data_IF_395351752960
#
_entry.id   IF_395351752960
#
_cell.length_a   1.000
_cell.length_b   1.000
_cell.length_c   1.000
_cell.angle_alpha   90.00
_cell.angle_beta   90.00
_cell.angle_gamma   90.00
#
_symmetry.space_group_name_H-M   'P 1'
#
loop_
_entity.id
_entity.type
_entity.pdbx_description
1 polymer ?
#
# COMPACT_ATOMS: atom_id res chain seq x y z
N UNK A 1 -5.81 -24.70 33.18
CA UNK A 1 -6.71 -24.53 31.74
C UNK A 1 -6.73 -23.02 31.17
N UNK A 2 -6.11 -21.74 31.84
CA UNK A 2 -6.63 -20.65 31.72
C UNK A 2 -5.83 -19.85 30.93
N UNK A 3 -4.50 -19.81 30.51
CA UNK A 3 -3.57 -19.29 30.02
C UNK A 3 -3.64 -19.48 28.20
N UNK A 4 -4.22 -20.31 27.87
CA UNK A 4 -4.51 -20.53 26.23
C UNK A 4 -5.36 -19.69 25.96
N UNK A 5 -6.03 -19.54 26.05
CA UNK A 5 -7.49 -18.79 25.79
C UNK A 5 -7.53 -16.68 26.03
N UNK A 6 -6.60 -16.86 26.93
CA UNK A 6 -5.98 -15.10 26.98
C UNK A 6 -5.23 -14.95 25.79
N UNK A 7 -4.06 -15.54 25.54
CA UNK A 7 -3.41 -15.88 24.70
C UNK A 7 -4.21 -15.63 23.20
N UNK A 8 -5.09 -16.46 22.82
CA UNK A 8 -5.79 -16.42 21.36
C UNK A 8 -6.81 -15.20 21.43
N UNK A 9 -7.06 -14.52 22.45
CA UNK A 9 -8.36 -13.12 22.40
C UNK A 9 -7.55 -12.05 22.18
N UNK A 10 -5.87 -12.00 22.91
CA UNK A 10 -5.22 -10.90 22.66
C UNK A 10 -4.36 -10.85 21.31
N UNK A 11 -4.33 -11.91 20.38
CA UNK A 11 -3.62 -12.19 19.10
C UNK A 11 -5.02 -10.92 18.41
N UNK A 12 -6.04 -11.58 18.21
CA UNK A 12 -7.08 -11.65 17.98
C UNK A 12 -7.43 -9.73 17.54
N UNK A 13 -7.70 -9.23 19.33
CA UNK A 13 -7.83 -8.50 18.83
C UNK A 13 -6.18 -7.42 18.24
N UNK A 14 -5.46 -7.59 17.95
CA UNK A 14 -4.11 -7.01 17.52
C UNK A 14 -4.03 -7.23 15.89
N UNK A 15 -4.67 -8.19 15.88
CA UNK A 15 -4.87 -8.51 14.38
C UNK A 15 -6.12 -7.59 13.56
N UNK A 16 -7.15 -7.63 14.44
CA UNK A 16 -8.40 -6.57 14.06
C UNK A 16 -7.10 -4.85 14.01
N UNK A 17 -7.38 -5.01 14.54
CA UNK A 17 -6.89 -3.52 14.92
C UNK A 17 -5.68 -3.40 13.83
N UNK A 18 -4.50 -3.92 13.15
CA UNK A 18 -3.95 -4.01 12.43
C UNK A 18 -4.75 -3.85 11.02
N UNK A 19 -5.30 -4.73 10.59
CA UNK A 19 -6.49 -4.47 9.66
C UNK A 19 -6.88 -2.88 9.62
N UNK A 20 -7.19 -2.71 10.64
CA UNK A 20 -8.07 -1.38 10.06
C UNK A 20 -7.45 -0.62 10.15
N UNK A 21 -5.43 -0.03 10.82
CA UNK A 21 -5.17 0.54 10.16
C UNK A 21 -4.78 0.78 9.23
N UNK A 22 -4.19 -0.53 8.35
CA UNK A 22 -4.19 -0.76 7.18
C UNK A 22 -5.10 0.09 5.61
N UNK A 23 -6.50 -0.25 6.21
CA UNK A 23 -7.91 0.08 5.74
C UNK A 23 -7.28 1.94 5.52
N UNK A 24 -7.37 2.21 6.75
CA UNK A 24 -7.66 3.79 6.97
C UNK A 24 -6.64 4.61 6.36
N UNK A 25 -5.43 3.61 5.97
CA UNK A 25 -4.08 4.18 5.37
C UNK A 25 -4.76 4.11 4.05
N UNK A 26 -5.07 3.27 3.73
CA UNK A 26 -5.78 2.85 2.55
C UNK A 26 -6.40 3.95 1.41
N UNK A 27 -7.59 4.25 2.10
CA UNK A 27 -8.60 5.41 2.25
C UNK A 27 -7.76 6.49 1.78
N UNK A 28 -6.89 6.87 3.23
CA UNK A 28 -6.21 8.04 2.96
C UNK A 28 -5.44 8.55 1.44
N UNK A 29 -4.75 7.21 1.15
CA UNK A 29 -3.73 7.13 -0.17
C UNK A 29 -5.37 7.48 -1.26
N UNK A 30 -6.49 6.82 -1.35
CA UNK A 30 -7.41 7.05 -2.46
C UNK A 30 -7.96 8.64 -2.12
N UNK A 31 -7.87 9.29 -1.36
CA UNK A 31 -7.94 10.26 -1.20
C UNK A 31 -6.73 11.67 -1.99
N UNK A 32 -5.62 11.53 -2.13
CA UNK A 32 -4.67 11.81 -2.58
C UNK A 32 -5.06 11.95 -4.03
N UNK A 33 -5.68 10.86 -4.55
CA UNK A 33 -6.19 11.00 -5.96
C UNK A 33 -7.19 11.89 -6.54
N UNK A 34 -6.82 12.76 -7.64
CA UNK A 34 -8.07 13.85 -8.48
C UNK A 34 -9.22 13.23 -8.58
N UNK A 35 -10.62 12.88 -8.28
CA UNK A 35 -11.20 11.94 -8.84
C UNK A 35 -12.02 12.86 -10.05
N UNK A 36 -12.26 13.52 -10.48
CA UNK A 36 -11.80 14.44 -11.90
C UNK A 36 -11.18 13.53 -12.78
N UNK A 37 -10.50 13.44 -12.43
CA UNK A 37 -9.37 12.58 -13.47
C UNK A 37 -8.91 11.17 -13.12
N UNK A 38 -9.22 10.62 -11.88
CA UNK A 38 -8.71 8.87 -11.48
C UNK A 38 -10.01 8.55 -10.80
N UNK A 39 -9.82 7.87 -11.50
CA UNK A 39 -10.88 6.16 -11.05
C UNK A 39 -10.55 5.18 -10.17
N UNK A 40 -10.92 4.95 -9.11
CA UNK A 40 -10.83 3.57 -8.33
C UNK A 40 -11.59 2.31 -9.22
N UNK A 41 -10.74 1.61 -9.65
CA UNK A 41 -11.27 0.29 -10.36
C UNK A 41 -11.29 -0.84 -9.55
N UNK A 42 -10.75 -0.82 -8.21
CA UNK A 42 -10.69 -2.10 -7.67
C UNK A 42 -9.86 -1.34 -6.42
N UNK A 43 -10.43 -1.85 -4.90
CA UNK A 43 -9.83 -1.49 -3.43
C UNK A 43 -9.95 -2.81 -2.87
N UNK A 44 -8.98 -3.71 -2.57
CA UNK A 44 -8.83 -4.80 -1.86
C UNK A 44 -9.17 -4.68 -0.87
N UNK A 45 -9.75 -4.91 0.24
CA UNK A 45 -10.17 -4.39 1.77
C UNK A 45 -9.52 -6.02 1.87
N UNK A 46 -8.78 -5.54 2.93
CA UNK A 46 -8.04 -7.14 4.38
C UNK A 46 -9.23 -7.28 4.41
N UNK A 47 -10.37 -8.30 4.46
CA UNK A 47 -11.55 -8.83 5.63
C UNK A 47 -11.12 -9.87 6.49
N UNK A 48 -10.60 -9.94 7.49
CA UNK A 48 -10.59 -11.35 7.96
C UNK A 48 -12.03 -11.94 8.32
N UNK A 49 -11.77 -13.25 7.39
CA UNK A 49 -13.01 -13.87 7.77
C UNK A 49 -12.73 -14.62 9.46
N UNK A 50 -14.16 -14.81 9.67
CA UNK A 50 -14.33 -15.44 10.73
C UNK A 50 -13.28 -16.68 11.61
N UNK A 51 -13.29 -17.12 10.46
CA UNK A 51 -12.71 -18.42 10.94
C UNK A 51 -11.06 -18.60 10.28
N UNK A 52 -10.39 -16.92 10.44
CA UNK A 52 -9.15 -16.52 10.10
C UNK A 52 -8.27 -17.06 9.02
N UNK A 53 -9.40 -17.44 7.99
CA UNK A 53 -8.51 -17.37 6.66
C UNK A 53 -9.02 -16.45 6.28
N UNK A 54 -7.76 -15.94 5.20
CA UNK A 54 -7.33 -14.69 4.22
C UNK A 54 -7.78 -14.74 3.03
N UNK A 55 -8.66 -13.90 2.40
CA UNK A 55 -9.30 -14.26 1.24
C UNK A 55 -8.09 -14.05 -0.04
N UNK A 56 -7.86 -14.89 -0.84
CA UNK A 56 -6.99 -15.15 -2.22
C UNK A 56 -6.22 -13.44 -2.74
N UNK A 57 -7.22 -12.71 -2.66
CA UNK A 57 -6.88 -11.17 -2.98
C UNK A 57 -5.53 -10.33 -2.02
N UNK A 58 -5.10 -11.02 -1.44
CA UNK A 58 -4.20 -10.41 -0.36
C UNK A 58 -2.41 -10.64 -1.32
N UNK A 59 -2.17 -11.22 -2.08
CA UNK A 59 -1.30 -11.11 -2.84
C UNK A 59 -1.15 -10.13 -4.24
N UNK A 60 -2.59 -9.64 -4.21
CA UNK A 60 -2.42 -8.49 -5.24
C UNK A 60 -2.51 -7.21 -4.41
N UNK A 61 -2.03 -6.24 -5.30
CA UNK A 61 -1.68 -4.64 -4.75
C UNK A 61 -2.90 -4.23 -4.09
N UNK A 62 -3.42 -3.66 -3.33
CA UNK A 62 -4.23 -3.12 -2.28
C UNK A 62 -5.78 -2.23 -3.54
N UNK A 63 -5.07 -1.36 -4.31
CA UNK A 63 -5.75 -0.11 -4.94
C UNK A 63 -5.48 -0.61 -6.85
N UNK A 64 -6.16 -0.45 -7.56
CA UNK A 64 -6.04 0.11 -8.58
C UNK A 64 -6.56 1.00 -9.31
N UNK A 65 -5.71 1.78 -9.71
CA UNK A 65 -6.60 3.03 -10.29
C UNK A 65 -6.35 3.38 -11.97
N UNK A 66 -6.83 4.37 -12.31
CA UNK A 66 -7.52 4.24 -13.15
C UNK A 66 -7.26 6.32 -14.03
N UNK A 67 -5.94 6.68 -14.57
CA UNK A 67 -6.35 8.20 -15.10
C UNK A 67 -7.28 7.77 -16.58
N UNK A 68 -8.12 8.89 -16.05
CA UNK A 68 -8.65 8.89 -17.75
C UNK A 68 -8.72 10.25 -18.20
N UNK A 69 -7.67 10.12 -19.24
CA UNK A 69 -7.43 11.57 -19.81
C UNK A 69 -8.01 11.70 -21.39
N UNK A 70 -8.29 13.09 -21.47
CA UNK A 70 -9.11 13.62 -22.53
C UNK A 70 -10.48 12.50 -22.99
N UNK A 71 -11.09 12.05 -21.75
CA UNK A 71 -12.46 11.26 -21.87
C UNK A 71 -12.42 9.90 -22.71
N UNK A 72 -11.24 9.84 -23.29
CA UNK A 72 -10.98 8.41 -24.42
C UNK A 72 -9.62 7.60 -23.73
N UNK A 73 -8.38 8.06 -23.29
CA UNK A 73 -7.21 7.20 -23.04
C UNK A 73 -7.73 6.83 -21.30
N UNK A 74 -7.52 5.93 -21.67
CA UNK A 74 -7.14 5.12 -20.12
C UNK A 74 -5.66 4.10 -19.93
N UNK A 75 -5.36 5.02 -18.43
CA UNK A 75 -4.23 4.12 -17.76
C UNK A 75 -3.85 3.53 -16.86
N UNK A 76 -3.82 2.31 -16.55
CA UNK A 76 -4.19 1.88 -15.49
C UNK A 76 -3.00 1.87 -14.63
N UNK A 77 -2.71 1.49 -13.09
CA UNK A 77 -1.55 1.25 -12.57
C UNK A 77 -2.61 1.22 -11.08
N UNK A 78 -2.07 0.22 -10.07
CA UNK A 78 -1.74 -0.19 -9.14
C UNK A 78 -1.20 0.36 -7.74
N UNK A 79 -1.70 0.10 -6.64
CA UNK A 79 -0.47 0.86 -5.63
C UNK A 79 -0.87 0.12 -4.06
N UNK A 80 0.07 -0.23 -3.83
CA UNK A 80 0.32 -1.31 -2.44
C UNK A 80 0.77 -0.32 -1.37
N UNK A 81 0.15 -0.31 -0.49
CA UNK A 81 -0.39 0.60 0.63
C UNK A 81 0.48 -0.04 1.88
N UNK A 82 1.38 0.72 2.77
CA UNK A 82 1.94 0.44 3.96
C UNK A 82 2.19 1.49 4.86
N UNK A 83 1.50 1.32 5.84
CA UNK A 83 1.47 2.47 7.06
C UNK A 83 2.78 1.76 8.07
N UNK A 84 2.64 2.16 8.73
CA UNK A 84 4.23 1.65 9.96
C UNK A 84 4.36 3.16 10.57
N UNK A 85 4.28 2.56 12.25
CA UNK A 85 4.71 3.72 13.14
C UNK A 85 5.77 4.41 13.51
N UNK A 86 6.80 3.80 12.60
CA UNK A 86 8.17 4.45 13.24
C UNK A 86 9.08 3.53 12.24
N UNK A 87 10.40 3.65 12.08
CA UNK A 87 11.89 2.69 11.85
C UNK A 87 12.81 2.24 12.87
N UNK A 88 12.60 0.97 12.45
CA UNK A 88 13.24 0.57 13.95
C UNK A 88 14.55 0.21 13.40
N UNK A 89 15.20 0.85 14.04
CA UNK A 89 17.40 0.84 13.19
C UNK A 89 17.26 1.55 12.22
N UNK A 90 16.60 2.33 11.73
CA UNK A 90 16.89 3.63 10.63
C UNK A 90 16.48 2.80 9.80
N UNK A 91 15.31 1.36 9.95
CA UNK A 91 14.86 0.60 8.78
C UNK A 91 13.45 0.41 8.57
N UNK A 92 12.53 0.00 7.93
CA UNK A 92 10.88 -0.76 7.98
C UNK A 92 11.51 -2.21 7.38
N UNK A 93 10.47 -2.85 7.56
CA UNK A 93 9.68 -3.95 7.46
C UNK A 93 9.12 -4.09 6.13
N UNK A 94 8.78 -3.64 4.65
CA UNK A 94 7.73 -3.78 3.79
C UNK A 94 6.68 -4.58 3.31
N UNK A 95 7.96 -5.04 3.08
CA UNK A 95 6.87 -6.50 2.35
C UNK A 95 7.56 -8.20 2.62
N UNK A 96 6.78 -8.62 3.07
CA UNK A 96 7.45 -10.60 2.67
C UNK A 96 7.71 -10.73 1.30
N UNK A 97 8.89 -11.73 1.32
CA UNK A 97 9.23 -11.76 -0.18
C UNK A 97 8.04 -12.65 -0.82
N UNK A 98 7.23 -13.34 -0.34
CA UNK A 98 6.24 -14.02 -1.30
C UNK A 98 5.76 -12.82 -2.34
N UNK A 99 5.15 -11.71 -1.09
CA UNK A 99 4.65 -10.57 -1.17
C UNK A 99 4.62 -9.70 -2.31
N UNK A 100 6.36 -9.59 -2.35
CA UNK A 100 7.06 -8.73 -3.58
C UNK A 100 6.82 -9.89 -4.81
N UNK A 101 7.34 -11.44 -4.78
CA UNK A 101 6.84 -11.35 -5.70
C UNK A 101 5.61 -11.68 -6.71
N UNK A 102 4.50 -11.82 -5.24
CA UNK A 102 3.36 -11.62 -5.92
C UNK A 102 2.94 -10.25 -6.65
N UNK A 103 3.32 -9.17 -6.09
CA UNK A 103 3.72 -7.69 -6.97
C UNK A 103 3.83 -7.52 -7.79
N UNK A 104 5.16 -8.28 -8.01
CA UNK A 104 6.08 -8.11 -9.57
C UNK A 104 5.10 -9.58 -10.67
N UNK A 105 4.84 -10.42 -10.36
CA UNK A 105 3.58 -11.56 -11.35
C UNK A 105 2.66 -10.64 -11.80
N UNK A 106 2.20 -9.51 -10.51
CA UNK A 106 0.36 -8.66 -10.91
C UNK A 106 1.10 -7.77 -11.93
N UNK A 107 2.56 -7.09 -12.08
CA UNK A 107 2.59 -6.16 -12.66
C UNK A 107 2.73 -6.98 -14.39
N UNK A 108 3.65 -7.77 -14.23
CA UNK A 108 4.38 -8.27 -15.55
C UNK A 108 2.96 -9.09 -16.03
N UNK A 109 1.99 -9.62 -15.81
CA UNK A 109 0.65 -10.46 -16.20
C UNK A 109 0.01 -9.37 -16.51
N UNK A 110 -0.19 -8.58 -15.73
CA UNK A 110 -1.41 -7.32 -16.33
C UNK A 110 -1.21 -6.15 -16.94
N UNK A 111 0.27 -6.00 -17.30
CA UNK A 111 1.28 -4.89 -17.36
C UNK A 111 0.83 -3.54 -17.06
N UNK A 112 0.55 -3.54 -15.58
CA UNK A 112 0.58 -2.56 -15.17
C UNK A 112 1.44 -1.85 -14.33
N UNK A 113 1.28 -0.79 -14.18
CA UNK A 113 2.59 -0.55 -13.63
C UNK A 113 2.57 -0.59 -11.68
N UNK A 114 3.37 -1.17 -10.79
CA UNK A 114 3.10 -1.01 -9.81
C UNK A 114 3.65 -0.12 -8.68
N UNK A 115 2.85 0.94 -8.21
CA UNK A 115 3.68 1.58 -6.53
C UNK A 115 2.93 1.20 -5.31
N UNK A 116 4.32 1.62 -4.71
CA UNK A 116 4.49 1.11 -3.29
C UNK A 116 3.92 2.67 -2.62
N UNK A 117 3.14 2.74 -1.86
CA UNK A 117 3.12 4.04 -0.99
C UNK A 117 3.42 3.34 0.56
N UNK A 118 3.94 4.59 1.11
CA UNK A 118 4.84 4.02 2.62
C UNK A 118 4.47 5.10 3.43
N UNK A 119 3.61 5.17 4.48
CA UNK A 119 3.14 5.90 5.40
C UNK A 119 4.10 5.67 6.59
N UNK A 120 4.47 6.72 7.33
CA UNK A 120 5.73 6.54 8.43
C UNK A 120 5.14 7.82 9.83
N UNK A 121 4.71 7.14 10.60
CA UNK A 121 4.37 7.83 11.83
C UNK A 121 3.07 8.53 11.54
N UNK A 122 2.77 9.32 12.91
CA UNK A 122 1.57 9.71 12.92
C UNK A 122 0.11 8.50 12.75
N UNK A 123 -0.82 9.06 13.00
CA UNK A 123 -1.98 8.32 12.64
C UNK A 123 -2.26 7.72 10.79
N UNK A 124 -2.84 6.42 10.64
CA UNK A 124 -3.14 5.82 9.15
C UNK A 124 -3.63 6.84 8.20
N UNK A 125 -4.39 7.65 8.73
CA UNK A 125 -5.15 8.63 7.74
C UNK A 125 -4.28 9.86 7.65
N UNK A 126 -3.42 9.73 8.68
CA UNK A 126 -2.79 11.03 8.64
C UNK A 126 -1.15 11.37 9.22
N UNK A 127 -0.01 10.61 8.40
CA UNK A 127 1.07 10.13 8.49
C UNK A 127 1.75 11.28 8.00
N UNK A 128 2.82 11.70 9.55
CA UNK A 128 3.95 12.45 9.20
C UNK A 128 4.58 12.71 8.20
N UNK A 129 5.15 11.62 7.69
CA UNK A 129 5.73 11.40 6.36
C UNK A 129 5.04 10.02 5.30
N UNK A 130 5.51 10.39 4.02
CA UNK A 130 4.56 10.14 3.08
C UNK A 130 5.71 9.42 1.86
N UNK A 131 6.06 8.14 1.20
CA UNK A 131 6.90 8.18 1.00
C UNK A 131 5.99 6.96 -0.76
N UNK A 132 6.57 7.37 -2.26
CA UNK A 132 5.58 6.88 -3.05
C UNK A 132 6.77 6.31 -3.78
N UNK A 133 6.86 5.15 -3.96
CA UNK A 133 7.91 4.66 -5.17
C UNK A 133 7.67 3.62 -6.26
N UNK A 134 8.11 3.81 -7.14
CA UNK A 134 7.83 2.62 -8.44
C UNK A 134 8.31 1.45 -7.53
N UNK A 135 7.70 -0.19 -7.70
CA UNK A 135 7.95 -1.59 -7.13
C UNK A 135 9.23 -1.50 -7.63
N UNK A 136 9.60 -1.76 -8.77
CA UNK A 136 10.82 -1.49 -9.60
C UNK A 136 12.28 -0.78 -9.14
N UNK A 137 11.88 -0.40 -8.13
CA UNK A 137 13.03 0.25 -7.53
C UNK A 137 13.49 -0.33 -5.89
N UNK A 138 12.89 -1.02 -5.71
CA UNK A 138 12.99 -1.16 -4.06
C UNK A 138 12.30 -2.98 -3.79
N UNK A 139 11.79 -3.58 -5.27
CA UNK A 139 11.74 -5.31 -5.07
C UNK A 139 12.56 -6.22 -5.09
N UNK A 140 14.03 -5.71 -4.78
CA UNK A 140 15.12 -6.50 -4.33
C UNK A 140 15.56 -6.71 -3.06
N UNK A 141 14.30 -6.01 -2.05
CA UNK A 141 14.52 -5.34 -0.64
C UNK A 141 14.05 -5.99 0.54
N UNK A 142 12.94 -6.75 1.02
CA UNK A 142 12.03 -6.57 2.34
C UNK A 142 11.86 -5.55 3.25
N UNK A 143 13.81 -5.17 3.44
CA UNK A 143 13.63 -4.29 4.15
C UNK A 143 14.38 -2.85 3.51
N UNK A 144 13.94 -1.73 4.13
CA UNK A 144 14.18 -0.48 3.13
C UNK A 144 14.85 0.71 4.25
N UNK A 145 15.79 1.11 4.56
CA UNK A 145 16.54 2.33 5.33
C UNK A 145 15.93 3.71 4.79
N UNK A 146 15.78 4.38 6.09
CA UNK A 146 15.13 5.70 5.23
C UNK A 146 15.70 6.29 3.97
N UNK A 147 16.94 6.62 3.90
CA UNK A 147 17.88 6.38 2.74
C UNK A 147 17.37 6.12 1.21
N UNK A 148 17.22 5.30 1.37
CA UNK A 148 16.30 4.65 -0.09
C UNK A 148 15.17 5.12 -0.07
N UNK A 149 14.43 5.94 0.63
CA UNK A 149 13.35 6.08 0.52
C UNK A 149 13.13 7.78 0.34
N UNK A 150 14.51 8.71 0.52
CA UNK A 150 14.67 9.96 0.78
C UNK A 150 13.73 10.30 -0.93
N UNK A 151 14.80 9.73 -2.17
CA UNK A 151 14.60 10.03 -3.45
C UNK A 151 12.84 10.14 -3.68
N UNK A 152 11.99 9.46 -2.84
CA UNK A 152 10.36 8.98 -3.08
C UNK A 152 9.42 10.06 -2.09
N UNK A 153 9.96 10.91 -1.56
CA UNK A 153 9.20 11.67 -0.12
C UNK A 153 8.51 12.33 -0.92
N UNK A 154 7.44 12.61 -0.50
CA UNK A 154 5.92 13.21 -0.86
C UNK A 154 5.71 14.27 0.22
N UNK A 155 5.16 15.11 -0.23
CA UNK A 155 4.23 16.02 0.98
C UNK A 155 3.19 15.52 1.46
N UNK A 156 2.43 15.03 2.21
CA UNK A 156 0.86 13.94 3.04
C UNK A 156 -0.13 14.62 2.34
N UNK A 157 -0.30 15.85 1.96
CA UNK A 157 -1.30 16.83 2.04
C UNK A 157 -1.56 17.10 0.34
N UNK A 158 -0.64 16.55 -0.56
CA UNK A 158 -0.54 16.80 -1.55
C UNK A 158 -1.27 15.59 -2.56
N UNK A 159 -1.47 16.59 -3.78
CA UNK A 159 -2.71 14.99 -4.64
C UNK A 159 -1.28 14.54 -5.84
N UNK A 160 -1.77 13.45 -5.70
CA UNK A 160 -1.04 12.68 -6.74
C UNK A 160 -1.47 12.96 -8.22
N UNK A 161 -0.69 12.77 -8.70
CA UNK A 161 -0.13 12.90 -10.75
C UNK A 161 0.21 11.87 -11.57
N UNK A 162 0.08 11.57 -12.08
CA UNK A 162 0.60 10.17 -13.06
C UNK A 162 0.97 10.94 -14.10
N UNK A 163 2.49 10.44 -14.14
CA UNK A 163 2.57 10.60 -15.85
C UNK A 163 3.33 9.29 -16.60
N UNK A 164 2.08 9.25 -17.19
CA UNK A 164 1.64 7.82 -18.38
C UNK A 164 2.69 7.49 -19.56
N UNK A 165 3.56 8.95 -19.62
CA UNK A 165 4.83 8.20 -20.49
C UNK A 165 5.77 7.42 -19.61
N UNK A 166 6.13 8.45 -18.52
CA UNK A 166 7.61 7.85 -17.54
C UNK A 166 7.16 6.67 -16.82
N UNK A 167 5.75 6.61 -16.74
CA UNK A 167 4.78 5.42 -15.28
C UNK A 167 5.82 5.94 -14.70
N UNK A 168 5.31 7.53 -14.05
CA UNK A 168 5.66 7.91 -12.59
C UNK A 168 4.49 8.28 -11.82
N UNK A 169 4.23 7.81 -11.05
CA UNK A 169 3.67 8.79 -10.06
C UNK A 169 3.93 9.63 -8.59
N UNK A 170 3.57 10.89 -8.92
CA UNK A 170 4.19 12.27 -8.23
C UNK A 170 3.74 12.35 -7.01
#
# INVERSE_FOLDING_TARGET
MNQIAARTTSTNVTQVDNYKKGELFEEYIIKLFNEQFFYLNKWRKSTPYADGQISGDLWNPDIEMELVFSGKKRYRFAVECKWRKEFTDGKIFWARDEQIVSYRIFQDQWRIPVFVAIGIGGAPDNPERLFLTPLNNIYMHNELYESDLIPYKRKPTSRFYYDFIQLKLF
#
